data_IF_823698570484
#
_entry.id   IF_823698570484
#
_cell.length_a   1.000
_cell.length_b   1.000
_cell.length_c   1.000
_cell.angle_alpha   90.00
_cell.angle_beta   90.00
_cell.angle_gamma   90.00
#
_symmetry.space_group_name_H-M   'P 1'
#
loop_
_entity.id
_entity.type
_entity.pdbx_description
1 polymer ?
#
# COMPACT_ATOMS: atom_id res chain seq x y z
N UNK A 1 16.01 6.91 -0.70
CA UNK A 1 16.11 5.57 -1.47
C UNK A 1 17.89 5.19 -2.09
N UNK A 2 18.81 5.75 -2.43
CA UNK A 2 19.85 5.63 -2.96
C UNK A 2 20.92 6.00 -2.15
N UNK A 3 20.70 6.08 -1.06
CA UNK A 3 21.52 6.75 -0.12
C UNK A 3 23.02 4.71 0.06
N UNK A 4 24.14 5.33 0.35
CA UNK A 4 25.07 4.89 0.51
C UNK A 4 25.18 4.02 1.49
N UNK A 5 24.72 4.27 2.92
CA UNK A 5 24.89 3.74 3.81
C UNK A 5 23.43 3.39 4.75
N UNK A 6 22.23 3.84 4.27
CA UNK A 6 21.52 3.62 4.81
C UNK A 6 20.30 3.84 3.75
N UNK A 7 20.25 3.30 2.21
CA UNK A 7 19.22 3.24 1.41
C UNK A 7 18.80 2.10 1.61
N UNK A 8 17.53 1.86 0.76
CA UNK A 8 17.03 0.51 0.41
C UNK A 8 17.31 -0.19 -0.45
N UNK A 9 18.36 0.45 -1.57
CA UNK A 9 18.92 -0.60 -2.32
C UNK A 9 20.08 -1.00 -1.93
N UNK A 10 20.93 -0.70 -0.67
CA UNK A 10 22.16 -0.97 -0.14
C UNK A 10 21.62 -2.13 1.00
N UNK A 11 20.82 -1.75 1.16
CA UNK A 11 20.34 -2.83 2.20
C UNK A 11 19.61 -4.20 1.65
N UNK A 12 19.69 -3.92 0.36
CA UNK A 12 18.57 -5.25 -0.36
C UNK A 12 19.98 -5.72 -0.92
N UNK A 13 20.85 -5.36 -1.60
CA UNK A 13 22.10 -5.98 -2.12
C UNK A 13 22.91 -6.22 -0.54
N UNK A 14 22.87 -6.44 0.49
CA UNK A 14 23.53 -6.66 1.52
C UNK A 14 22.33 -8.18 2.02
N UNK A 15 21.85 -8.76 1.59
CA UNK A 15 20.62 -9.12 1.85
C UNK A 15 19.81 -9.08 2.81
N UNK A 16 19.45 -8.41 3.28
CA UNK A 16 18.27 -7.47 4.23
C UNK A 16 17.18 -7.70 3.71
N UNK A 17 16.19 -8.11 4.89
CA UNK A 17 14.80 -7.65 4.64
C UNK A 17 14.30 -6.58 4.62
N UNK A 18 14.05 -5.52 4.04
CA UNK A 18 13.00 -4.45 4.03
C UNK A 18 11.53 -4.67 3.92
N UNK A 19 11.23 -3.44 4.90
CA UNK A 19 9.77 -3.67 4.74
C UNK A 19 9.35 -2.04 4.92
N UNK A 20 8.41 -1.77 4.36
CA UNK A 20 8.04 -0.64 3.54
C UNK A 20 6.35 -0.01 4.08
N UNK A 21 5.87 0.69 5.11
CA UNK A 21 5.06 1.14 5.85
C UNK A 21 4.45 1.91 4.17
N UNK A 22 3.15 1.85 3.16
CA UNK A 22 3.34 2.15 1.96
C UNK A 22 4.46 2.23 1.22
N UNK A 23 4.39 2.27 -0.22
CA UNK A 23 5.22 2.39 -1.24
C UNK A 23 5.01 2.72 -2.81
N UNK A 24 5.65 3.23 -3.94
CA UNK A 24 5.18 3.68 -4.90
C UNK A 24 3.82 3.60 -5.45
N UNK A 25 3.48 2.27 -5.15
CA UNK A 25 1.87 2.36 -5.40
C UNK A 25 0.74 3.07 -4.75
N UNK A 26 1.00 3.38 -3.26
CA UNK A 26 0.12 4.71 -2.21
C UNK A 26 0.56 5.82 -2.87
N UNK A 27 1.33 6.24 -3.40
CA UNK A 27 1.91 7.58 -4.26
C UNK A 27 0.96 7.93 -5.48
N UNK A 28 0.63 6.38 -5.82
CA UNK A 28 0.12 6.43 -6.98
C UNK A 28 -1.90 6.66 -7.17
N UNK A 29 -2.01 5.34 -5.92
CA UNK A 29 -3.29 5.48 -5.71
C UNK A 29 -4.07 6.89 -4.82
N UNK A 30 -3.28 7.30 -4.34
CA UNK A 30 -4.05 8.36 -3.56
C UNK A 30 -3.88 10.10 -4.14
N UNK A 31 -2.45 10.15 -5.13
CA UNK A 31 -2.34 11.22 -5.47
C UNK A 31 -3.22 11.23 -7.03
N UNK A 32 -3.41 9.89 -7.75
CA UNK A 32 -3.59 10.02 -8.88
C UNK A 32 -5.28 10.40 -8.75
N UNK A 33 -6.00 10.60 -7.38
CA UNK A 33 -7.31 11.44 -7.65
C UNK A 33 -7.22 12.78 -8.06
N UNK A 34 -6.12 13.26 -8.11
CA UNK A 34 -5.98 14.84 -8.37
C UNK A 34 -5.08 15.04 -9.71
N UNK A 35 -4.05 14.11 -9.64
CA UNK A 35 -2.95 13.99 -10.92
C UNK A 35 -2.89 13.29 -11.80
N UNK A 36 -2.37 13.58 -12.91
CA UNK A 36 -2.32 12.79 -13.89
C UNK A 36 -1.16 11.33 -13.93
N UNK A 37 -2.18 10.32 -13.46
CA UNK A 37 -1.42 8.92 -13.48
C UNK A 37 0.13 8.92 -13.70
N UNK A 38 0.31 9.67 -14.87
CA UNK A 38 1.95 8.55 -15.95
C UNK A 38 2.35 9.96 -15.09
N UNK A 39 1.80 11.26 -14.74
CA UNK A 39 3.06 12.18 -14.39
C UNK A 39 3.39 12.13 -12.91
N UNK A 40 2.77 11.42 -11.77
CA UNK A 40 2.95 10.70 -11.13
C UNK A 40 3.80 9.28 -11.22
N UNK A 41 3.18 8.45 -12.39
CA UNK A 41 4.50 7.32 -12.20
C UNK A 41 5.49 7.52 -12.55
N UNK A 42 6.04 8.81 -13.57
CA UNK A 42 7.24 9.04 -13.78
C UNK A 42 8.23 9.56 -13.03
N UNK A 43 7.21 9.80 -11.58
CA UNK A 43 8.15 10.52 -10.35
C UNK A 43 8.83 9.41 -9.72
N UNK A 44 7.71 8.13 -10.00
CA UNK A 44 8.21 7.11 -9.01
C UNK A 44 9.10 5.76 -9.70
N UNK A 45 9.70 6.20 -10.10
CA UNK A 45 10.78 5.21 -10.68
C UNK A 45 11.54 4.47 -9.57
N UNK A 46 11.26 3.52 -8.44
CA UNK A 46 11.76 3.01 -7.84
C UNK A 46 11.37 1.15 -8.03
N UNK A 47 12.68 0.50 -7.56
CA UNK A 47 12.69 -0.85 -7.35
C UNK A 47 11.47 -1.15 -7.20
N UNK A 48 10.50 -2.21 -8.17
CA UNK A 48 9.84 -2.75 -7.76
C UNK A 48 9.56 -3.81 -6.38
N UNK A 49 8.53 -4.16 -5.40
CA UNK A 49 9.01 -4.90 -4.43
C UNK A 49 8.19 -6.16 -4.34
N UNK A 50 9.07 -7.38 -4.14
CA UNK A 50 8.66 -9.00 -4.46
C UNK A 50 7.40 -9.28 -3.89
N UNK A 51 7.00 -8.36 -2.48
CA UNK A 51 5.66 -8.67 -2.06
C UNK A 51 5.31 -7.33 -1.61
N UNK A 52 3.76 -7.20 -2.53
CA UNK A 52 2.70 -6.07 -1.87
C UNK A 52 1.63 -7.09 -1.03
N UNK A 53 1.52 -6.35 0.25
CA UNK A 53 0.59 -7.12 1.44
C UNK A 53 -0.96 -5.09 1.01
N UNK A 54 -1.76 -5.56 0.81
CA UNK A 54 -2.60 -4.85 0.56
C UNK A 54 -4.12 -5.13 1.69
N UNK A 55 -4.11 -4.51 2.85
CA UNK A 55 -4.78 -4.81 3.57
C UNK A 55 -6.55 -4.23 3.38
N UNK A 56 -7.11 -4.94 2.66
CA UNK A 56 -8.25 -4.92 1.96
C UNK A 56 -9.39 -4.69 2.62
N UNK A 57 -9.58 -3.68 3.57
CA UNK A 57 -10.69 -3.42 4.31
C UNK A 57 -11.79 -2.25 3.56
N UNK A 58 -13.35 -2.94 3.66
CA UNK A 58 -14.10 -2.01 2.86
C UNK A 58 -14.15 -0.06 3.44
N UNK A 59 -14.59 0.49 2.45
CA UNK A 59 -14.35 1.85 2.89
C UNK A 59 -14.83 2.04 3.92
N UNK A 60 -15.92 1.90 4.42
CA UNK A 60 -17.00 2.37 5.29
C UNK A 60 -16.16 1.45 6.75
N UNK A 61 -15.77 0.56 7.07
CA UNK A 61 -14.97 0.22 7.71
C UNK A 61 -13.72 0.90 8.43
N UNK A 62 -13.06 1.41 7.20
CA UNK A 62 -12.01 2.49 7.41
C UNK A 62 -12.46 3.91 7.73
N UNK A 63 -14.04 4.31 6.81
CA UNK A 63 -14.49 6.05 8.23
C UNK A 63 -14.60 5.52 9.49
N UNK A 64 -15.64 4.66 9.75
CA UNK A 64 -15.64 3.59 11.04
C UNK A 64 -14.18 4.01 12.23
N UNK A 65 -13.22 3.63 11.74
CA UNK A 65 -11.93 3.60 12.20
C UNK A 65 -11.49 4.88 12.27
N UNK A 66 -11.07 5.68 11.06
CA UNK A 66 -11.27 6.89 11.67
C UNK A 66 -11.42 7.95 12.12
N UNK A 67 -13.10 7.93 12.49
CA UNK A 67 -13.82 8.62 12.93
C UNK A 67 -13.65 8.51 14.41
N UNK A 68 -13.44 7.17 15.10
CA UNK A 68 -12.86 6.58 16.56
C UNK A 68 -11.77 7.20 17.01
N UNK A 69 -10.77 7.75 15.80
CA UNK A 69 -9.95 8.78 16.69
C UNK A 69 -9.52 10.31 16.67
N UNK A 70 -10.87 10.57 16.54
CA UNK A 70 -11.24 11.95 16.51
C UNK A 70 -11.07 13.15 15.45
N UNK A 71 -11.39 12.38 14.52
CA UNK A 71 -10.92 13.48 13.19
C UNK A 71 -12.21 14.70 12.48
N UNK A 72 -12.32 15.74 13.12
CA UNK A 72 -13.12 16.16 12.85
C UNK A 72 -13.20 16.90 11.08
N UNK A 73 -14.28 15.77 10.27
CA UNK A 73 -13.54 16.10 8.64
C UNK A 73 -14.85 15.64 7.93
N UNK A 74 -15.18 16.36 7.16
CA UNK A 74 -16.65 16.14 6.25
C UNK A 74 -16.54 14.79 5.76
N UNK A 75 -17.19 13.64 6.55
CA UNK A 75 -17.43 12.26 6.09
C UNK A 75 -17.62 12.01 5.16
N UNK A 76 -18.66 13.08 3.93
CA UNK A 76 -18.87 12.66 2.69
C UNK A 76 -17.66 12.87 1.90
N UNK A 77 -16.84 13.88 1.74
CA UNK A 77 -15.36 14.54 1.18
C UNK A 77 -14.55 12.86 0.99
N UNK A 78 -14.39 12.50 2.27
CA UNK A 78 -13.75 11.78 2.75
C UNK A 78 -14.14 9.76 2.15
N UNK A 79 -15.49 9.60 1.98
CA UNK A 79 -15.74 8.78 1.27
C UNK A 79 -15.65 8.29 -0.38
N UNK A 80 -16.11 9.62 -0.79
CA UNK A 80 -15.63 9.50 -2.27
C UNK A 80 -14.46 9.24 -2.54
N UNK A 81 -13.23 10.08 -1.90
CA UNK A 81 -11.55 9.93 -1.98
C UNK A 81 -11.96 8.45 -1.40
N UNK A 82 -12.12 8.01 -0.39
CA UNK A 82 -11.18 6.74 -0.19
C UNK A 82 -11.51 5.27 -1.06
N UNK A 83 -12.94 6.11 -1.87
CA UNK A 83 -13.41 5.14 -2.54
C UNK A 83 -12.64 5.36 -4.29
N UNK A 84 -12.59 6.43 -4.88
CA UNK A 84 -11.28 7.04 -5.86
C UNK A 84 -10.21 5.89 -5.32
N UNK A 85 -9.78 6.31 -4.32
CA UNK A 85 -8.31 5.92 -3.82
C UNK A 85 -8.41 4.04 -4.07
N UNK A 86 -9.26 3.76 -3.68
CA UNK A 86 -9.52 2.12 -3.71
C UNK A 86 -9.97 1.75 -5.36
N UNK A 87 -10.19 2.27 -5.71
CA UNK A 87 -10.30 2.15 -7.54
C UNK A 87 -8.90 2.19 -8.34
N UNK A 88 -8.60 3.57 -7.81
CA UNK A 88 -6.75 3.44 -8.00
C UNK A 88 -6.14 2.11 -7.98
N UNK A 89 -6.15 1.72 -6.74
CA UNK A 89 -5.45 0.35 -6.34
C UNK A 89 -5.96 -0.23 -7.06
N UNK A 90 -7.21 -0.91 -7.52
CA UNK A 90 -7.74 -1.97 -8.22
C UNK A 90 -6.84 -1.89 -9.71
N UNK A 91 -6.93 -0.75 -10.44
CA UNK A 91 -6.37 -0.02 -11.04
C UNK A 91 -4.98 -0.56 -11.37
N UNK A 92 -3.96 0.10 -10.32
CA UNK A 92 -2.41 -0.17 -10.14
C UNK A 92 -2.66 -1.71 -10.28
N UNK A 93 -3.11 -2.49 -9.83
CA UNK A 93 -3.11 -4.07 -9.37
C UNK A 93 -3.34 -5.04 -10.41
N UNK A 94 -4.12 -4.42 -11.76
CA UNK A 94 -4.66 -4.98 -12.88
C UNK A 94 -3.42 -4.97 -14.03
N UNK A 95 -2.35 -3.82 -13.43
CA UNK A 95 -1.37 -3.98 -14.47
C UNK A 95 -0.12 -4.35 -13.35
N UNK A 96 0.21 -4.98 -12.38
CA UNK A 96 1.37 -5.39 -11.67
C UNK A 96 2.18 -6.33 -13.16
N UNK A 97 3.22 -6.27 -12.53
CA UNK A 97 4.26 -7.19 -13.25
C UNK A 97 4.57 -8.22 -12.72
N UNK A 98 4.28 -9.54 -13.63
CA UNK A 98 4.20 -10.71 -12.99
C UNK A 98 5.09 -11.17 -11.82
N UNK A 99 6.54 -10.44 -11.69
CA UNK A 99 7.65 -10.77 -10.56
C UNK A 99 6.89 -10.01 -9.29
N UNK A 100 6.02 -9.25 -9.43
CA UNK A 100 5.43 -8.58 -8.36
C UNK A 100 4.11 -9.77 -7.46
N UNK A 101 4.40 -10.01 -6.15
CA UNK A 101 3.29 -10.77 -5.63
C UNK A 101 2.22 -9.70 -5.08
N UNK A 102 1.43 -9.84 -5.50
CA UNK A 102 0.34 -9.37 -4.50
C UNK A 102 -0.49 -9.98 -3.74
N UNK A 103 -0.72 -9.93 -2.93
CA UNK A 103 -1.23 -10.41 -1.12
C UNK A 103 -2.55 -9.33 -0.91
N UNK A 104 -3.31 -9.81 -1.22
CA UNK A 104 -4.69 -9.19 -0.16
C UNK A 104 -5.31 -9.73 1.21
N UNK A 105 -4.83 -9.13 2.01
CA UNK A 105 -5.19 -9.77 3.58
C UNK A 105 -7.03 -8.77 3.98
N UNK A 106 -7.68 -9.88 4.39
CA UNK A 106 -8.77 -9.12 5.26
C UNK A 106 -8.67 -8.57 6.01
N UNK A 107 -8.98 -6.98 6.01
CA UNK A 107 -8.99 -6.18 6.76
C UNK A 107 -10.12 -5.97 8.29
N UNK A 108 -10.78 -6.42 7.67
CA UNK A 108 -11.61 -6.90 9.03
C UNK A 108 -11.05 -7.66 9.89
N UNK A 109 -10.51 -8.41 9.71
CA UNK A 109 -9.69 -9.36 10.72
C UNK A 109 -8.92 -8.55 11.93
N UNK A 110 -8.85 -8.58 13.04
CA UNK A 110 -7.82 -8.35 14.04
C UNK A 110 -6.24 -8.17 13.81
N UNK A 111 -5.70 -7.35 14.34
CA UNK A 111 -4.19 -7.14 14.17
C UNK A 111 -3.29 -8.51 14.05
N UNK A 112 -3.43 -8.66 14.81
CA UNK A 112 -2.60 -9.92 15.47
C UNK A 112 -2.65 -11.40 14.50
N UNK A 113 -3.77 -11.16 13.74
CA UNK A 113 -4.55 -12.32 13.17
C UNK A 113 -3.64 -11.73 11.40
N UNK A 114 -4.28 -10.59 11.18
CA UNK A 114 -3.55 -10.25 9.94
C UNK A 114 -1.80 -9.93 10.24
N UNK A 115 -1.08 -9.65 10.77
CA UNK A 115 0.66 -9.78 10.97
C UNK A 115 0.77 -11.47 11.18
N UNK A 116 0.29 -12.06 11.53
CA UNK A 116 0.14 -13.71 11.72
C UNK A 116 0.42 -14.03 10.35
N UNK A 117 -0.51 -13.67 9.40
CA UNK A 117 -0.91 -13.99 8.10
C UNK A 117 0.55 -13.50 6.95
N UNK A 118 0.90 -12.70 7.10
CA UNK A 118 2.04 -12.50 6.47
C UNK A 118 3.26 -12.56 7.37
N UNK A 119 3.32 -12.82 8.11
CA UNK A 119 4.46 -13.50 8.65
C UNK A 119 4.89 -15.03 8.23
N UNK A 120 3.34 -15.55 8.10
CA UNK A 120 3.31 -16.91 7.31
C UNK A 120 3.60 -16.73 6.13
N UNK A 121 3.35 -16.08 5.58
CA UNK A 121 3.84 -16.20 3.88
C UNK A 121 5.32 -15.55 3.67
N UNK A 122 5.33 -15.02 4.58
CA UNK A 122 7.21 -13.96 4.36
C UNK A 122 8.49 -15.74 4.99
N UNK A 123 7.48 -16.44 5.83
CA UNK A 123 8.55 -16.77 6.54
C UNK A 123 8.31 -18.49 6.66
N UNK A 124 7.16 -19.08 6.35
CA UNK A 124 6.60 -20.15 6.44
C UNK A 124 6.53 -20.66 4.78
N UNK A 125 7.64 -20.79 4.15
CA UNK A 125 7.42 -21.47 2.68
C UNK A 125 7.73 -22.67 3.26
#
# INVERSE_FOLDING_TARGET
>A
MYNPVYGLVHDLEKGKLVISDRYLYSSLAYQGVECEFNKIAGLNEFPAPEYVFFIDTPVQECLRRINGRGSETELFEKQEFLERVKENYERIFSSLSQDVHLVRIDGLLGKEEIAKQIQDILFNK
#
